data_IF_151372866869
#
_entry.id   IF_151372866869
#
_cell.length_a   1.000
_cell.length_b   1.000
_cell.length_c   1.000
_cell.angle_alpha   90.00
_cell.angle_beta   90.00
_cell.angle_gamma   90.00
#
_symmetry.space_group_name_H-M   'P 1'
#
loop_
_entity.id
_entity.type
_entity.pdbx_description
1 polymer ?
#
# COMPACT_ATOMS: atom_id res chain seq x y z
N UNK A 1 17.01 -22.54 -5.22
CA UNK A 1 16.76 -21.12 -5.32
C UNK A 1 15.90 -20.09 -5.85
N UNK A 2 15.27 -20.92 -7.00
CA UNK A 2 13.95 -20.31 -7.48
C UNK A 2 13.21 -19.93 -6.60
N UNK A 3 12.52 -20.62 -5.44
CA UNK A 3 11.55 -20.07 -4.20
C UNK A 3 12.24 -18.80 -3.53
N UNK A 4 13.47 -18.97 -3.37
CA UNK A 4 13.97 -17.92 -2.44
C UNK A 4 13.55 -16.09 -3.06
N UNK A 5 13.84 -15.84 -4.66
CA UNK A 5 13.70 -15.24 -5.37
C UNK A 5 12.67 -14.82 -5.77
N UNK A 6 11.83 -15.78 -5.71
CA UNK A 6 9.84 -15.61 -6.05
C UNK A 6 9.33 -14.26 -4.29
N UNK A 7 10.46 -15.38 -3.63
CA UNK A 7 9.92 -14.63 -2.38
C UNK A 7 10.52 -13.19 -2.32
N UNK A 8 11.79 -13.24 -2.97
CA UNK A 8 12.51 -11.88 -3.05
C UNK A 8 11.76 -10.69 -3.42
N UNK A 9 11.42 -11.25 -4.79
CA UNK A 9 10.59 -9.91 -5.83
C UNK A 9 9.35 -9.39 -5.09
N UNK A 10 8.02 -11.10 -4.89
CA UNK A 10 7.16 -10.35 -4.15
C UNK A 10 7.18 -9.88 -2.86
N UNK A 11 8.25 -9.84 -2.16
CA UNK A 11 8.76 -8.76 -1.31
C UNK A 11 8.69 -7.11 -1.59
N UNK A 12 9.48 -7.11 -2.57
CA UNK A 12 10.33 -5.87 -3.50
C UNK A 12 8.69 -5.18 -4.91
N UNK A 13 7.84 -5.99 -4.58
CA UNK A 13 6.93 -5.48 -5.71
C UNK A 13 5.46 -5.15 -4.90
N UNK A 14 5.27 -5.97 -3.91
CA UNK A 14 4.10 -5.79 -3.32
C UNK A 14 4.34 -4.15 -2.37
N UNK A 15 5.43 -3.72 -1.86
CA UNK A 15 5.32 -2.47 -0.96
C UNK A 15 5.53 -1.01 -1.47
N UNK A 16 5.77 -1.01 -3.05
CA UNK A 16 5.74 -0.05 -3.67
C UNK A 16 4.62 1.21 -4.10
N UNK A 17 3.66 1.24 -3.28
CA UNK A 17 2.52 2.05 -3.63
C UNK A 17 2.65 2.82 -2.38
N UNK A 18 2.92 3.89 -2.24
CA UNK A 18 2.45 4.97 -1.37
C UNK A 18 4.12 5.79 -0.89
N UNK A 19 4.31 6.52 -1.47
CA UNK A 19 5.55 7.64 -1.19
C UNK A 19 5.28 8.69 -2.45
N UNK A 20 3.91 9.45 -2.30
CA UNK A 20 3.57 10.41 -2.91
C UNK A 20 4.68 11.52 -3.17
N UNK A 21 4.94 11.96 -4.32
CA UNK A 21 5.55 13.17 -4.42
C UNK A 21 4.35 14.33 -4.84
N UNK A 22 4.30 15.28 -3.74
CA UNK A 22 3.91 16.73 -3.90
C UNK A 22 3.22 16.59 -5.22
N UNK A 23 1.50 17.66 -5.02
CA UNK A 23 1.17 18.58 -5.75
C UNK A 23 1.29 19.82 -5.81
N UNK A 24 2.35 20.36 -7.51
CA UNK A 24 2.57 21.65 -8.11
C UNK A 24 1.13 22.32 -7.91
N UNK A 25 0.81 23.17 -6.95
CA UNK A 25 0.12 24.43 -7.74
C UNK A 25 0.74 25.31 -8.33
N UNK A 26 0.07 25.54 -9.66
CA UNK A 26 0.02 26.61 -10.75
C UNK A 26 -1.08 27.28 -10.21
N UNK A 27 -0.78 28.87 -9.82
CA UNK A 27 -2.15 29.99 -9.45
C UNK A 27 -2.10 30.54 -11.18
N UNK A 28 -2.58 30.27 -11.65
CA UNK A 28 -3.24 31.48 -12.59
C UNK A 28 -3.51 32.87 -12.35
N UNK A 29 -3.47 33.89 -12.40
CA UNK A 29 -3.43 35.80 -11.58
C UNK A 29 -4.58 36.13 -12.82
N UNK A 30 -5.36 36.84 -11.84
CA UNK A 30 -6.00 38.13 -12.68
C UNK A 30 -6.67 39.66 -11.54
N UNK A 31 -5.65 40.38 -11.42
CA UNK A 31 -5.87 41.86 -11.16
C UNK A 31 -6.80 42.12 -9.70
N UNK A 32 -5.92 43.50 -9.98
CA UNK A 32 -6.36 45.02 -9.18
C UNK A 32 -6.71 45.11 -7.83
N UNK A 33 -5.17 46.01 -7.53
CA UNK A 33 -4.58 46.92 -6.76
C UNK A 33 -4.31 47.26 -5.18
N UNK A 34 -3.83 48.09 -4.71
CA UNK A 34 -3.01 47.85 -3.54
C UNK A 34 -3.65 49.27 -2.47
N UNK A 35 -3.24 48.74 -1.03
CA UNK A 35 -2.14 49.76 -0.61
C UNK A 35 -1.36 48.81 0.58
N UNK A 36 0.00 49.98 0.72
CA UNK A 36 -0.03 50.18 1.71
C UNK A 36 1.75 49.51 2.84
N UNK A 37 3.11 49.77 2.35
CA UNK A 37 3.98 49.50 3.19
C UNK A 37 3.71 49.35 4.60
N UNK A 38 4.14 49.00 5.11
CA UNK A 38 4.62 48.57 6.86
C UNK A 38 6.00 47.92 6.29
N UNK A 39 7.26 48.42 7.02
CA UNK A 39 8.75 48.22 7.03
C UNK A 39 9.32 47.61 8.28
N UNK A 40 9.68 46.81 7.90
CA UNK A 40 11.05 45.94 9.08
C UNK A 40 11.35 44.90 8.82
N UNK A 41 12.70 44.16 9.40
CA UNK A 41 14.15 44.41 8.54
C UNK A 41 14.74 43.30 8.10
N UNK A 42 15.81 43.41 7.20
CA UNK A 42 16.07 42.14 6.49
C UNK A 42 17.00 41.67 7.76
N UNK A 43 17.00 40.31 8.14
CA UNK A 43 17.56 39.81 8.02
C UNK A 43 18.26 38.37 7.43
N UNK A 44 19.85 37.99 7.48
CA UNK A 44 20.23 37.61 6.01
C UNK A 44 20.01 36.16 6.21
N UNK A 45 19.44 35.55 4.85
CA UNK A 45 19.19 34.08 4.60
C UNK A 45 20.47 33.81 4.15
N UNK A 46 21.67 33.37 5.09
CA UNK A 46 22.63 32.62 5.10
C UNK A 46 22.21 31.24 4.10
N UNK A 47 22.65 30.98 2.89
CA UNK A 47 22.62 29.85 2.09
C UNK A 47 22.62 28.63 2.58
N UNK A 48 21.81 27.98 2.87
CA UNK A 48 22.40 26.20 3.54
C UNK A 48 22.60 25.29 2.12
N UNK A 49 23.79 24.57 2.30
CA UNK A 49 23.99 23.67 1.25
C UNK A 49 23.01 22.71 1.16
N UNK A 50 22.74 21.94 0.53
CA UNK A 50 21.77 20.46 0.24
C UNK A 50 22.95 19.16 0.64
N UNK A 51 24.11 19.38 0.67
CA UNK A 51 24.94 18.34 1.19
C UNK A 51 24.89 17.93 2.70
N UNK A 52 24.67 19.33 3.43
CA UNK A 52 24.72 19.27 5.21
C UNK A 52 23.43 19.00 5.58
N UNK A 53 22.55 19.20 4.96
CA UNK A 53 20.69 18.59 4.95
C UNK A 53 20.50 17.26 5.19
N UNK A 54 21.10 16.77 3.97
CA UNK A 54 20.56 15.27 4.00
C UNK A 54 21.56 14.18 5.40
N UNK A 55 22.85 14.42 5.26
CA UNK A 55 23.44 14.10 6.64
C UNK A 55 23.25 14.18 8.09
N UNK A 56 22.56 15.26 7.97
CA UNK A 56 21.68 15.60 9.76
C UNK A 56 20.26 14.70 9.53
N UNK A 57 19.81 14.65 8.76
CA UNK A 57 18.33 14.40 8.44
C UNK A 57 18.66 12.48 9.15
N UNK A 58 19.92 11.59 8.01
CA UNK A 58 19.77 10.61 8.49
C UNK A 58 20.75 10.17 9.62
N UNK A 59 21.34 11.12 10.35
CA UNK A 59 21.82 10.80 12.04
C UNK A 59 20.28 10.87 12.95
N UNK A 60 19.28 12.19 12.03
CA UNK A 60 18.29 11.87 13.44
C UNK A 60 17.56 10.92 13.30
N UNK A 61 16.86 10.46 11.94
CA UNK A 61 16.62 9.02 12.10
C UNK A 61 17.30 7.55 12.66
N UNK A 62 19.06 7.87 12.38
CA UNK A 62 19.04 6.73 13.15
C UNK A 62 18.97 7.03 14.70
N UNK A 63 19.38 7.99 15.23
CA UNK A 63 19.20 7.98 16.47
C UNK A 63 17.51 8.33 17.10
N UNK A 64 16.88 8.60 16.62
CA UNK A 64 15.06 8.26 16.65
C UNK A 64 14.72 6.56 17.17
N UNK A 65 15.32 6.24 15.93
CA UNK A 65 15.63 4.51 15.75
C UNK A 65 15.80 3.81 17.00
N UNK A 66 17.60 4.22 17.37
CA UNK A 66 18.27 3.54 18.35
C UNK A 66 17.58 4.13 19.69
N UNK A 67 16.88 5.18 19.82
CA UNK A 67 15.98 5.24 21.12
C UNK A 67 14.87 4.91 20.97
N UNK A 68 14.06 4.43 19.90
CA UNK A 68 12.84 3.14 20.20
C UNK A 68 13.53 2.27 20.99
N UNK A 69 14.37 1.52 19.73
CA UNK A 69 15.34 0.35 20.12
C UNK A 69 15.51 0.43 21.50
N UNK A 70 16.41 1.13 22.56
CA UNK A 70 16.67 1.12 23.58
C UNK A 70 15.46 0.92 25.01
N UNK A 71 14.28 2.19 24.18
CA UNK A 71 13.08 2.17 25.22
C UNK A 71 12.04 1.32 24.77
N UNK A 72 12.54 -0.06 24.22
CA UNK A 72 11.14 -0.68 23.53
C UNK A 72 10.43 -1.84 25.08
N UNK A 73 9.89 -2.05 24.73
CA UNK A 73 8.54 -3.04 26.09
C UNK A 73 7.50 -3.33 25.78
N UNK A 74 7.06 -4.58 26.29
CA UNK A 74 5.61 -5.11 25.99
C UNK A 74 4.51 -4.03 26.65
N UNK A 75 4.02 -3.53 25.91
CA UNK A 75 2.89 -2.50 26.22
C UNK A 75 1.76 -2.80 26.65
N UNK A 76 1.85 -4.42 26.36
CA UNK A 76 0.33 -5.15 26.77
C UNK A 76 0.73 -6.45 27.29
N UNK A 77 1.48 -6.72 28.13
CA UNK A 77 1.50 -7.93 28.92
C UNK A 77 0.32 -8.38 29.66
N UNK A 78 0.75 -9.69 30.10
CA UNK A 78 -0.68 -10.85 30.19
C UNK A 78 -1.67 -10.16 31.57
N UNK A 79 -0.93 -9.88 32.76
CA UNK A 79 -1.13 -9.31 33.48
C UNK A 79 -1.96 -8.14 33.40
N UNK A 80 -1.47 -6.85 32.52
CA UNK A 80 -1.98 -5.89 32.23
C UNK A 80 -3.30 -5.87 31.04
N UNK A 81 -3.19 -7.39 30.62
CA UNK A 81 -4.48 -7.52 29.89
C UNK A 81 -5.26 -7.42 30.33
N UNK A 82 -5.16 -8.56 31.55
CA UNK A 82 -6.38 -8.47 32.77
C UNK A 82 -7.04 -7.43 33.53
N UNK A 83 -6.20 -6.66 33.65
CA UNK A 83 -6.89 -5.10 34.37
C UNK A 83 -7.33 -4.79 33.34
N UNK A 84 -7.11 -4.72 31.97
CA UNK A 84 -8.11 -3.68 31.42
C UNK A 84 -9.29 -4.67 30.88
N UNK A 85 -9.18 -5.75 30.76
CA UNK A 85 -10.42 -6.68 30.75
C UNK A 85 -11.42 -6.24 32.00
N UNK A 86 -10.60 -6.35 33.20
CA UNK A 86 -11.04 -6.37 34.54
C UNK A 86 -12.37 -4.72 34.32
N UNK A 87 -11.34 -3.56 33.41
CA UNK A 87 -11.80 -2.63 34.31
C UNK A 87 -10.84 -1.57 35.07
N UNK A 88 -9.96 -1.98 35.31
CA UNK A 88 -8.99 -1.73 36.37
C UNK A 88 -7.93 -1.09 36.34
N UNK A 89 -7.71 -0.91 34.85
CA UNK A 89 -6.23 -0.21 34.19
C UNK A 89 -6.42 0.80 33.32
N UNK A 90 -6.50 2.17 33.08
CA UNK A 90 -6.61 2.50 31.86
C UNK A 90 -5.42 1.75 31.13
N UNK A 91 -6.02 2.37 29.49
CA UNK A 91 -5.39 2.39 27.60
C UNK A 91 -3.59 2.30 28.13
N UNK A 92 -2.62 1.86 27.36
CA UNK A 92 -1.50 2.09 27.64
C UNK A 92 -1.58 3.43 26.35
N UNK A 93 -1.03 4.46 26.82
CA UNK A 93 -0.85 5.72 26.13
C UNK A 93 0.77 5.90 25.38
N UNK A 94 1.09 6.37 24.66
CA UNK A 94 2.41 6.82 23.84
C UNK A 94 4.00 7.52 25.13
N UNK A 95 4.16 6.62 24.93
CA UNK A 95 5.25 6.54 26.19
C UNK A 95 6.19 8.00 25.79
N UNK A 96 7.15 8.21 26.81
CA UNK A 96 7.49 9.71 26.51
C UNK A 96 8.68 10.16 25.47
N UNK A 97 9.65 8.53 25.33
CA UNK A 97 10.52 8.38 23.72
C UNK A 97 9.27 8.70 22.98
N UNK A 98 8.49 8.32 22.75
CA UNK A 98 7.86 8.04 21.36
C UNK A 98 6.82 9.54 21.10
N UNK A 99 6.50 10.10 21.77
CA UNK A 99 6.36 11.35 22.49
C UNK A 99 6.88 11.98 21.32
N UNK A 100 7.99 12.27 22.12
CA UNK A 100 9.65 13.39 21.73
C UNK A 100 9.86 12.92 19.88
N UNK A 101 10.23 11.58 19.69
CA UNK A 101 10.22 11.38 17.98
C UNK A 101 9.27 11.84 17.69
N UNK A 102 7.65 11.46 17.92
CA UNK A 102 6.35 12.02 17.16
C UNK A 102 6.80 13.56 17.07
N UNK A 103 7.28 14.30 18.08
CA UNK A 103 6.86 15.49 18.31
C UNK A 103 8.20 16.24 17.08
N UNK A 104 9.34 15.57 17.26
CA UNK A 104 10.85 15.90 16.53
C UNK A 104 10.70 15.71 14.90
N UNK A 105 10.02 14.73 14.53
CA UNK A 105 8.92 14.50 12.91
C UNK A 105 7.93 15.06 12.49
N UNK A 106 7.32 15.48 13.52
CA UNK A 106 6.13 16.61 12.86
C UNK A 106 6.46 18.10 12.33
N UNK A 107 7.72 18.24 13.15
CA UNK A 107 7.70 19.95 13.03
C UNK A 107 7.95 20.12 11.06
N UNK A 108 8.22 19.06 10.45
CA UNK A 108 8.52 19.21 8.79
C UNK A 108 7.50 18.30 8.16
N UNK A 109 6.75 18.36 7.08
CA UNK A 109 6.22 17.30 6.38
C UNK A 109 7.31 16.64 5.60
N UNK A 110 8.31 16.87 4.64
CA UNK A 110 9.37 16.08 4.38
C UNK A 110 10.23 15.26 4.79
N UNK A 111 10.59 15.66 6.18
CA UNK A 111 11.15 14.46 7.17
C UNK A 111 10.46 13.80 7.83
N UNK A 112 9.13 14.13 8.21
CA UNK A 112 7.90 13.02 8.76
C UNK A 112 7.71 11.94 7.16
N UNK A 113 8.00 12.36 6.18
CA UNK A 113 7.80 11.19 5.28
C UNK A 113 8.66 10.34 5.24
N UNK A 114 9.88 11.00 5.39
CA UNK A 114 10.87 10.31 4.95
C UNK A 114 11.22 9.29 5.98
N UNK A 115 11.27 9.93 7.51
CA UNK A 115 10.83 8.85 9.05
C UNK A 115 9.86 7.83 8.31
N UNK A 116 8.61 8.49 7.85
CA UNK A 116 7.75 6.99 7.69
C UNK A 116 7.97 5.89 6.60
N UNK A 117 9.05 6.61 5.83
CA UNK A 117 9.18 5.53 4.73
C UNK A 117 10.53 4.79 5.65
N UNK A 118 11.37 5.00 6.33
CA UNK A 118 12.29 4.55 7.17
C UNK A 118 12.13 3.24 8.11
N UNK A 119 10.92 3.86 8.51
CA UNK A 119 9.84 2.92 9.41
C UNK A 119 9.44 1.34 8.81
N UNK A 120 8.54 2.19 7.90
CA UNK A 120 7.89 1.00 6.83
C UNK A 120 9.23 -0.14 6.06
N UNK A 121 10.31 -0.02 5.87
CA UNK A 121 11.66 -0.03 5.11
C UNK A 121 12.20 -1.39 6.33
N UNK A 122 12.15 -0.50 7.41
CA UNK A 122 13.10 -0.93 8.85
C UNK A 122 11.59 -2.38 9.41
N UNK A 123 10.69 -2.26 8.91
CA UNK A 123 9.53 -3.46 9.76
C UNK A 123 9.53 -4.33 8.38
N UNK A 124 10.16 -4.17 6.77
CA UNK A 124 10.02 -5.19 5.94
C UNK A 124 11.24 -5.71 6.07
N UNK A 125 12.79 -5.08 5.95
CA UNK A 125 13.97 -5.75 6.06
C UNK A 125 13.73 -6.66 7.30
N UNK A 126 13.20 -6.27 8.16
CA UNK A 126 13.50 -7.35 9.55
C UNK A 126 12.59 -8.32 10.03
N UNK A 127 11.77 -7.93 9.32
CA UNK A 127 9.98 -8.44 9.59
C UNK A 127 10.09 -9.93 10.48
N UNK A 128 11.21 -10.85 9.79
CA UNK A 128 11.41 -12.05 10.38
C UNK A 128 12.40 -12.66 11.72
N UNK A 129 12.87 -11.40 12.15
CA UNK A 129 13.53 -11.27 13.53
C UNK A 129 13.80 -10.20 14.38
N UNK A 130 12.75 -9.34 13.99
CA UNK A 130 12.50 -7.56 14.71
C UNK A 130 11.42 -8.49 16.05
N UNK A 131 12.72 -7.71 17.17
CA UNK A 131 11.59 -7.92 17.91
C UNK A 131 10.23 -7.75 18.26
N UNK A 132 9.40 -8.06 19.18
CA UNK A 132 7.46 -7.79 18.93
C UNK A 132 7.62 -6.52 19.57
N UNK A 133 8.34 -6.09 20.62
CA UNK A 133 8.66 -4.60 21.68
C UNK A 133 8.89 -3.92 20.97
N UNK A 134 10.07 -3.98 19.88
CA UNK A 134 9.96 -2.81 18.83
C UNK A 134 8.98 -2.50 17.45
N UNK A 135 8.69 -3.90 17.36
CA UNK A 135 7.29 -4.08 15.96
C UNK A 135 6.57 -2.94 16.57
N UNK A 136 6.23 -3.09 17.99
CA UNK A 136 4.49 -2.22 18.92
C UNK A 136 5.18 -1.01 18.80
N UNK A 137 6.59 -0.58 19.32
CA UNK A 137 7.06 0.94 19.43
C UNK A 137 6.94 1.57 18.10
N UNK A 138 7.51 0.83 17.19
CA UNK A 138 7.28 1.08 15.37
C UNK A 138 6.05 1.61 14.87
N UNK A 139 5.10 0.94 15.06
CA UNK A 139 4.02 1.15 14.67
C UNK A 139 3.45 1.93 16.08
N UNK A 140 3.31 2.21 16.52
CA UNK A 140 2.30 3.46 17.34
C UNK A 140 3.06 4.71 17.08
N UNK A 141 4.37 4.63 17.05
CA UNK A 141 5.47 5.96 16.63
C UNK A 141 4.58 6.46 15.45
N UNK A 142 4.37 5.64 14.41
CA UNK A 142 3.83 5.66 12.77
C UNK A 142 2.57 5.96 12.81
N UNK A 143 2.07 5.30 13.82
CA UNK A 143 0.12 5.80 13.96
C UNK A 143 0.31 7.24 14.51
N UNK A 144 1.26 7.71 15.52
CA UNK A 144 1.01 8.54 15.98
C UNK A 144 1.95 10.19 15.15
N UNK A 145 2.54 9.86 14.62
CA UNK A 145 2.91 10.46 12.91
C UNK A 145 1.95 10.60 12.49
N UNK A 146 0.88 10.34 11.73
CA UNK A 146 0.08 9.84 11.39
C UNK A 146 -1.29 10.83 11.41
N UNK A 147 -1.30 10.92 13.08
CA UNK A 147 -2.40 11.65 13.73
C UNK A 147 -2.12 13.02 13.83
N UNK A 148 -0.55 13.06 14.15
CA UNK A 148 -0.66 14.65 14.26
C UNK A 148 -0.90 14.73 12.85
N UNK A 149 -0.73 14.72 11.69
CA UNK A 149 -0.81 14.90 10.18
C UNK A 149 -2.16 15.18 9.66
N UNK A 150 -2.94 13.98 10.44
CA UNK A 150 -4.30 13.74 9.82
C UNK A 150 -4.25 12.82 8.80
N UNK A 151 -3.36 11.88 8.34
CA UNK A 151 -2.93 11.13 7.65
C UNK A 151 -3.59 9.77 8.04
N UNK A 152 -5.13 9.66 7.94
CA UNK A 152 -5.97 8.25 8.45
C UNK A 152 -5.46 7.22 7.18
N UNK A 153 -5.07 7.39 5.86
CA UNK A 153 -4.77 6.57 4.95
C UNK A 153 -3.80 5.78 4.93
N UNK A 154 -2.61 6.35 5.41
CA UNK A 154 -1.09 5.95 6.20
C UNK A 154 -0.82 5.05 7.10
N UNK A 155 -2.26 5.36 7.82
CA UNK A 155 -2.23 4.28 8.90
C UNK A 155 -3.00 2.94 8.61
N UNK A 156 -4.09 3.25 7.90
CA UNK A 156 -5.01 2.00 7.37
C UNK A 156 -3.84 1.51 6.67
N UNK A 157 -3.24 1.81 5.73
CA UNK A 157 -2.33 1.29 4.69
C UNK A 157 -1.40 0.22 5.41
N UNK A 158 -0.42 0.78 7.27
CA UNK A 158 0.23 -0.06 7.70
C UNK A 158 -0.70 -0.78 8.17
N UNK A 159 -1.96 -1.03 8.77
CA UNK A 159 -2.44 -1.99 9.29
C UNK A 159 -3.01 -3.45 8.04
N UNK A 160 -3.73 -2.85 7.05
CA UNK A 160 -3.51 -3.75 6.13
C UNK A 160 -2.43 -4.19 5.49
N UNK A 161 -1.32 -3.75 5.77
CA UNK A 161 0.03 -4.57 5.53
C UNK A 161 0.42 -5.65 6.63
N UNK A 162 -0.06 -5.09 7.58
CA UNK A 162 0.47 -5.97 8.84
C UNK A 162 -0.14 -7.41 8.56
N UNK A 163 -1.61 -7.27 8.36
CA UNK A 163 -2.88 -8.15 8.42
C UNK A 163 -2.05 -9.41 6.84
N UNK A 164 -2.12 -8.01 5.63
CA UNK A 164 -1.84 -9.08 4.72
C UNK A 164 -0.64 -9.75 4.46
N UNK A 165 0.43 -9.57 4.61
CA UNK A 165 1.82 -10.35 5.34
C UNK A 165 1.68 -11.26 6.65
N UNK A 166 0.88 -11.23 7.16
CA UNK A 166 0.74 -12.37 8.16
C UNK A 166 1.93 -12.43 9.37
N UNK A 167 2.13 -11.39 9.91
CA UNK A 167 2.88 -10.71 10.66
C UNK A 167 2.26 -12.11 11.90
N UNK A 168 3.02 -12.63 12.83
CA UNK A 168 2.99 -13.12 14.09
C UNK A 168 1.98 -11.90 15.17
N UNK A 169 1.36 -11.82 15.55
CA UNK A 169 0.47 -10.93 16.78
C UNK A 169 -0.07 -9.76 16.31
N UNK A 170 -0.09 -10.01 14.79
CA UNK A 170 -0.88 -8.63 13.92
C UNK A 170 -1.89 -8.27 14.93
N UNK A 171 -2.97 -8.99 15.37
CA UNK A 171 -4.01 -8.35 16.39
C UNK A 171 -3.68 -7.82 17.44
N UNK A 172 -2.48 -8.10 18.16
CA UNK A 172 -2.27 -7.51 19.38
C UNK A 172 -1.09 -5.96 18.74
N UNK A 173 -0.74 -6.04 17.89
CA UNK A 173 0.29 -4.66 17.13
C UNK A 173 -1.07 -3.74 16.80
N UNK A 174 -2.29 -4.51 15.91
CA UNK A 174 -3.61 -3.54 15.67
C UNK A 174 -3.94 -2.49 17.25
N UNK A 175 -4.19 -3.60 18.08
CA UNK A 175 -4.49 -3.20 19.55
C UNK A 175 -3.46 -1.66 20.17
N UNK A 176 -2.49 -1.88 20.06
CA UNK A 176 -1.59 -1.47 20.46
C UNK A 176 -1.47 0.11 19.71
N UNK A 177 -1.45 -0.41 18.34
CA UNK A 177 -1.59 1.06 17.69
C UNK A 177 -3.00 1.64 18.03
N UNK A 178 -4.06 1.29 18.13
CA UNK A 178 -5.86 1.85 18.31
C UNK A 178 -5.18 2.81 19.79
N UNK A 179 -4.55 1.59 20.63
CA UNK A 179 -4.34 2.69 22.15
C UNK A 179 -3.56 4.01 21.93
N UNK A 180 -2.78 4.08 20.47
CA UNK A 180 -1.96 5.15 20.51
C UNK A 180 -3.07 6.41 19.76
N UNK A 181 -4.13 6.18 18.71
CA UNK A 181 -5.14 6.69 17.97
C UNK A 181 -6.68 6.10 18.28
N UNK A 182 -6.95 6.26 19.22
CA UNK A 182 -8.55 5.33 19.35
C UNK A 182 -9.19 5.60 18.23
N UNK A 183 -9.37 6.70 17.43
CA UNK A 183 -10.55 6.73 16.47
C UNK A 183 -10.85 6.50 14.93
N UNK A 184 -8.88 6.34 14.97
CA UNK A 184 -8.40 6.11 13.73
C UNK A 184 -9.19 4.53 13.39
N UNK A 185 -9.64 3.38 13.18
CA UNK A 185 -10.53 2.41 12.99
C UNK A 185 -11.82 2.56 12.80
N UNK A 186 -12.24 3.92 12.70
CA UNK A 186 -13.63 4.23 12.52
C UNK A 186 -14.07 2.66 11.71
N UNK A 187 -15.56 2.50 11.76
CA UNK A 187 -15.69 1.52 10.45
C UNK A 187 -16.42 2.60 9.36
N UNK A 188 -16.51 3.07 9.15
CA UNK A 188 -16.71 3.67 8.06
C UNK A 188 -16.54 3.60 6.82
N UNK A 189 -15.02 3.44 6.23
CA UNK A 189 -14.39 2.83 5.11
C UNK A 189 -14.09 1.39 5.05
N UNK A 190 -14.32 1.04 3.50
CA UNK A 190 -14.20 -0.45 3.20
C UNK A 190 -13.05 -1.08 3.75
N UNK A 191 -11.96 -0.58 3.98
CA UNK A 191 -10.69 -0.84 4.33
C UNK A 191 -10.99 -0.97 5.73
N UNK A 192 -11.34 -0.39 7.09
CA UNK A 192 -11.64 -0.55 7.98
C UNK A 192 -12.69 -1.66 8.39
N UNK A 193 -13.69 -1.84 7.29
CA UNK A 193 -14.70 -2.93 7.80
C UNK A 193 -13.71 -4.11 7.77
N UNK A 194 -12.68 -4.17 6.24
CA UNK A 194 -11.97 -5.33 5.63
C UNK A 194 -10.98 -5.60 7.04
N UNK A 195 -10.14 -4.87 7.82
CA UNK A 195 -9.16 -4.90 8.64
C UNK A 195 -10.22 -5.23 10.29
N UNK A 196 -11.52 -5.20 10.14
CA UNK A 196 -11.98 -5.24 11.52
C UNK A 196 -12.35 -6.78 11.25
N UNK A 197 -13.08 -6.89 10.14
CA UNK A 197 -13.22 -8.50 9.78
C UNK A 197 -11.51 -9.57 9.91
N UNK A 198 -11.00 -9.19 9.26
CA UNK A 198 -9.48 -10.25 8.75
C UNK A 198 -9.13 -9.90 10.71
N UNK A 199 -8.70 -9.07 11.40
CA UNK A 199 -8.40 -8.81 12.91
C UNK A 199 -9.24 -9.96 13.78
N UNK A 200 -10.63 -9.63 13.68
CA UNK A 200 -11.86 -10.87 14.30
C UNK A 200 -11.10 -11.81 13.92
N UNK A 201 -11.18 -12.75 12.59
CA UNK A 201 -10.92 -13.78 12.43
C UNK A 201 -9.33 -14.19 13.01
N UNK A 202 -8.64 -13.53 13.13
CA UNK A 202 -7.12 -13.10 13.74
C UNK A 202 -7.13 -14.08 15.01
N UNK A 203 -7.41 -13.13 15.54
CA UNK A 203 -7.23 -13.00 17.10
C UNK A 203 -7.82 -13.77 17.94
N UNK A 204 -7.39 -14.06 18.67
CA UNK A 204 -7.27 -15.26 19.64
C UNK A 204 -7.31 -15.30 21.20
N UNK A 205 -7.81 -15.88 22.13
CA UNK A 205 -7.83 -15.53 24.00
C UNK A 205 -8.41 -14.33 24.30
N UNK A 206 -7.40 -13.84 25.17
CA UNK A 206 -7.08 -12.33 25.45
C UNK A 206 -6.76 -11.38 24.59
N UNK A 207 -6.22 -11.41 23.26
CA UNK A 207 -6.52 -10.18 22.43
C UNK A 207 -7.91 -10.11 21.73
N UNK A 208 -8.70 -11.47 21.91
CA UNK A 208 -9.96 -11.02 20.83
C UNK A 208 -10.63 -10.36 22.08
N UNK A 209 -10.82 -10.76 23.53
CA UNK A 209 -11.77 -9.91 24.10
C UNK A 209 -11.45 -8.64 24.39
N UNK A 210 -10.05 -8.33 24.40
CA UNK A 210 -9.84 -6.95 24.43
C UNK A 210 -10.09 -6.05 23.27
N UNK A 211 -9.85 -7.11 22.01
CA UNK A 211 -10.18 -6.08 20.61
C UNK A 211 -11.86 -6.05 20.90
N UNK A 212 -12.76 -6.78 21.22
CA UNK A 212 -14.49 -6.98 21.14
C UNK A 212 -14.41 -5.40 21.82
N UNK A 213 -14.08 -5.51 23.16
CA UNK A 213 -14.07 -4.69 23.87
C UNK A 213 -13.88 -3.13 23.24
N UNK A 214 -12.47 -2.99 22.46
CA UNK A 214 -12.03 -1.66 22.33
C UNK A 214 -12.69 -1.27 20.57
N UNK A 215 -12.92 -2.18 20.01
CA UNK A 215 -13.43 -1.81 18.65
C UNK A 215 -15.28 -1.97 18.17
N UNK A 216 -15.45 -1.79 19.92
CA UNK A 216 -17.05 -2.12 19.64
C UNK A 216 -17.92 -3.32 19.15
N UNK A 217 -17.06 -4.36 19.06
CA UNK A 217 -17.27 -5.82 18.18
C UNK A 217 -18.75 -6.08 18.72
N UNK A 218 -18.91 -5.85 20.35
CA UNK A 218 -20.33 -6.62 21.15
C UNK A 218 -21.44 -5.86 20.94
N UNK A 219 -21.13 -4.57 19.92
CA UNK A 219 -22.40 -3.69 19.64
C UNK A 219 -22.71 -3.85 18.57
N UNK A 220 -21.41 -3.88 17.27
CA UNK A 220 -21.18 -3.94 16.01
C UNK A 220 -20.54 -4.72 15.38
N UNK A 221 -20.83 -6.41 15.32
CA UNK A 221 -20.14 -7.39 15.31
C UNK A 221 -19.55 -7.60 13.49
N UNK A 222 -18.33 -7.72 13.18
CA UNK A 222 -17.25 -7.57 11.97
C UNK A 222 -18.50 -8.68 10.89
N UNK A 223 -18.29 -8.63 9.95
CA UNK A 223 -19.59 -8.58 9.16
C UNK A 223 -19.02 -10.21 8.68
N UNK A 224 -19.94 -11.08 7.95
CA UNK A 224 -19.06 -11.76 6.97
C UNK A 224 -18.70 -11.81 5.83
N UNK A 225 -17.27 -12.72 5.74
CA UNK A 225 -16.06 -12.31 4.20
C UNK A 225 -17.13 -11.95 3.45
N UNK A 226 -17.46 -13.24 2.62
CA UNK A 226 -17.89 -13.19 1.45
C UNK A 226 -18.82 -11.95 1.04
N UNK A 227 -20.16 -11.58 2.58
CA UNK A 227 -20.78 -10.18 2.08
C UNK A 227 -19.94 -8.83 2.24
N UNK A 228 -18.90 -8.91 3.02
CA UNK A 228 -18.23 -8.14 2.80
C UNK A 228 -17.31 -7.68 1.21
N UNK A 229 -16.69 -9.28 0.78
CA UNK A 229 -16.62 -8.73 -0.57
C UNK A 229 -17.04 -8.50 -1.76
N UNK A 230 -18.63 -9.28 -1.77
CA UNK A 230 -19.74 -8.87 -2.65
C UNK A 230 -20.13 -7.02 -2.40
N UNK A 231 -20.80 -6.97 -1.03
CA UNK A 231 -21.15 -5.32 -1.31
C UNK A 231 -19.81 -4.71 -1.40
N UNK A 232 -18.29 -4.93 -0.98
CA UNK A 232 -17.19 -3.63 -1.31
C UNK A 232 -17.26 -3.51 -3.24
N UNK A 233 -17.18 -4.68 -3.78
CA UNK A 233 -17.42 -4.91 -5.41
C UNK A 233 -18.19 -3.71 -5.63
N UNK A 234 -19.63 -3.93 -5.25
CA UNK A 234 -21.23 -3.15 -5.72
C UNK A 234 -20.61 -2.26 -5.37
N UNK A 235 -20.09 -1.72 -4.29
CA UNK A 235 -19.94 -0.07 -3.55
C UNK A 235 -18.70 0.59 -4.60
N UNK A 236 -17.50 -0.10 -4.50
CA UNK A 236 -16.22 0.07 -5.41
C UNK A 236 -16.77 0.35 -7.18
N UNK A 237 -17.79 -0.15 -7.95
CA UNK A 237 -18.32 0.41 -8.98
C UNK A 237 -19.08 1.37 -9.00
N UNK A 238 -19.92 1.60 -7.63
CA UNK A 238 -21.45 2.86 -7.95
C UNK A 238 -20.31 3.98 -7.24
N UNK A 239 -19.28 4.02 -6.79
CA UNK A 239 -18.57 5.12 -5.80
C UNK A 239 -18.66 6.04 -7.30
N UNK A 240 -19.67 7.36 -7.22
CA UNK A 240 -19.16 8.10 -8.55
C UNK A 240 -17.83 9.27 -8.18
N UNK A 241 -17.31 9.17 -6.92
CA UNK A 241 -16.20 9.69 -6.21
C UNK A 241 -14.75 9.35 -6.82
N UNK A 242 -14.90 8.23 -7.46
CA UNK A 242 -13.42 7.61 -8.03
C UNK A 242 -12.83 8.28 -9.23
N UNK A 243 -11.48 9.00 -9.05
CA UNK A 243 -11.21 9.53 -9.91
C UNK A 243 -9.18 9.13 -10.21
N UNK A 244 -8.49 9.67 -11.65
CA UNK A 244 -7.57 9.77 -11.77
C UNK A 244 -6.96 10.94 -11.12
N UNK A 245 -5.65 10.78 -10.72
CA UNK A 245 -4.98 11.79 -9.80
C UNK A 245 -3.78 11.67 -10.65
N UNK A 246 -2.92 12.99 -11.10
CA UNK A 246 -1.61 13.11 -11.63
C UNK A 246 -0.71 12.87 -10.36
N UNK A 247 0.31 11.93 -11.01
CA UNK A 247 1.79 11.82 -9.96
C UNK A 247 3.11 11.92 -11.04
N UNK A 248 3.74 12.58 -10.52
CA UNK A 248 4.89 13.04 -11.22
C UNK A 248 6.01 11.44 -11.67
N UNK A 249 6.15 10.72 -10.39
CA UNK A 249 6.57 9.41 -10.38
C UNK A 249 5.70 8.52 -11.07
N UNK A 250 4.49 7.77 -10.98
CA UNK A 250 3.77 7.16 -11.63
C UNK A 250 2.86 7.49 -13.02
N UNK A 251 2.88 8.82 -13.68
CA UNK A 251 2.25 9.69 -14.65
C UNK A 251 1.05 9.69 -14.46
N UNK A 252 -0.14 8.99 -13.86
CA UNK A 252 -1.29 8.84 -13.40
C UNK A 252 -1.50 7.68 -12.49
N UNK A 253 -2.12 8.05 -11.18
CA UNK A 253 -2.11 7.55 -10.14
C UNK A 253 -3.86 7.03 -10.02
N UNK A 254 -4.38 6.28 -8.47
CA UNK A 254 -5.64 5.96 -8.39
C UNK A 254 -5.70 6.85 -7.09
N UNK A 255 -7.08 7.96 -6.97
CA UNK A 255 -7.31 8.25 -5.63
C UNK A 255 -7.20 7.26 -4.28
N UNK A 256 -7.15 7.82 -3.15
CA UNK A 256 -6.86 6.77 -1.89
C UNK A 256 -8.24 6.61 -1.84
N UNK A 257 -9.49 6.80 -2.20
CA UNK A 257 -10.67 6.08 -1.97
C UNK A 257 -10.75 4.36 -3.03
N UNK A 258 -10.31 4.84 -4.43
CA UNK A 258 -10.01 3.91 -5.11
C UNK A 258 -9.33 2.83 -4.48
N UNK A 259 -8.14 2.81 -4.14
CA UNK A 259 -6.97 2.24 -3.16
C UNK A 259 -7.46 1.66 -2.03
N UNK A 260 -8.79 2.24 -1.40
CA UNK A 260 -9.04 1.60 0.17
C UNK A 260 -10.15 0.31 -0.35
N UNK A 261 -11.04 0.62 -1.77
CA UNK A 261 -11.36 -0.50 -2.40
C UNK A 261 -10.51 -1.77 -2.37
N UNK A 262 -9.27 -1.44 -3.37
CA UNK A 262 -8.60 -2.35 -4.07
C UNK A 262 -7.88 -3.15 -2.74
N UNK A 263 -7.41 -2.31 -1.36
CA UNK A 263 -7.12 -3.16 -0.49
C UNK A 263 -8.00 -3.99 0.10
N UNK A 264 -9.04 -3.06 0.84
CA UNK A 264 -10.11 -4.16 1.26
C UNK A 264 -10.61 -5.21 0.21
N UNK A 265 -10.62 -5.34 -0.79
CA UNK A 265 -10.68 -6.96 -1.85
C UNK A 265 -9.82 -7.33 -1.93
N UNK A 266 -8.31 -6.63 -1.83
CA UNK A 266 -7.45 -7.59 -2.22
C UNK A 266 -6.64 -8.62 -0.34
N UNK A 267 -7.31 -7.54 1.11
CA UNK A 267 -6.90 -8.08 2.41
C UNK A 267 -8.32 -9.28 2.56
N UNK A 268 -9.28 -8.88 2.33
CA UNK A 268 -10.73 -9.91 1.95
C UNK A 268 -10.68 -11.38 1.86
N UNK A 269 -10.22 -10.80 -0.11
CA UNK A 269 -9.73 -12.10 -0.73
C UNK A 269 -8.65 -13.17 -0.28
N UNK A 270 -7.62 -12.62 0.32
CA UNK A 270 -6.82 -13.25 1.00
C UNK A 270 -6.83 -14.46 2.06
N UNK A 271 -7.77 -14.21 2.46
CA UNK A 271 -8.25 -15.11 3.50
C UNK A 271 -9.26 -16.42 2.99
N UNK A 272 -9.87 -16.04 1.93
CA UNK A 272 -10.32 -16.83 1.05
C UNK A 272 -9.55 -17.97 0.33
N UNK A 273 -8.16 -17.66 0.00
CA UNK A 273 -7.17 -18.07 -0.57
C UNK A 273 -7.74 -17.99 -1.98
N UNK A 274 -6.15 -18.48 -2.99
CA UNK A 274 -6.16 -18.62 -4.15
C UNK A 274 -6.98 -19.04 -4.97
N UNK A 275 -7.34 -20.40 -5.03
CA UNK A 275 -8.39 -20.95 -5.55
C UNK A 275 -9.51 -20.60 -5.96
N UNK A 276 -9.98 -20.08 -4.63
CA UNK A 276 -11.63 -19.66 -4.47
C UNK A 276 -11.39 -18.08 -4.97
N UNK A 277 -10.68 -17.40 -4.62
CA UNK A 277 -10.46 -15.77 -5.34
C UNK A 277 -10.40 -16.07 -7.26
N UNK A 278 -9.68 -16.86 -7.34
CA UNK A 278 -9.49 -17.08 -9.54
C UNK A 278 -10.78 -17.33 -9.94
N UNK A 279 -11.61 -18.40 -9.04
CA UNK A 279 -13.16 -18.85 -9.34
C UNK A 279 -14.11 -17.87 -9.12
N UNK A 280 -13.88 -17.04 -7.77
CA UNK A 280 -15.37 -16.20 -7.71
C UNK A 280 -15.49 -14.62 -7.99
N UNK A 281 -14.04 -14.57 -8.14
CA UNK A 281 -13.51 -12.92 -8.11
C UNK A 281 -13.06 -12.89 -9.59
N UNK A 282 -11.80 -13.23 -10.14
CA UNK A 282 -11.08 -13.10 -11.12
C UNK A 282 -11.73 -13.12 -12.20
N UNK A 283 -12.26 -14.90 -12.13
CA UNK A 283 -13.04 -15.09 -13.48
C UNK A 283 -14.40 -14.75 -13.67
N UNK A 284 -15.14 -14.45 -12.63
CA UNK A 284 -16.30 -14.38 -12.89
C UNK A 284 -16.94 -13.09 -12.45
N UNK A 285 -16.09 -12.43 -11.71
CA UNK A 285 -16.35 -10.83 -11.90
C UNK A 285 -15.46 -9.75 -12.49
N UNK A 286 -14.36 -9.95 -11.99
CA UNK A 286 -13.05 -8.78 -12.43
C UNK A 286 -13.14 -8.77 -13.93
N UNK A 287 -13.10 -9.90 -14.91
CA UNK A 287 -12.83 -10.37 -16.02
C UNK A 287 -14.20 -10.24 -16.96
N UNK A 288 -15.55 -10.19 -15.97
CA UNK A 288 -16.50 -9.31 -16.96
C UNK A 288 -16.78 -8.27 -16.82
N UNK A 289 -16.43 -7.53 -15.87
CA UNK A 289 -16.10 -6.30 -16.13
C UNK A 289 -15.14 -5.67 -17.41
N UNK A 290 -13.78 -6.19 -17.93
CA UNK A 290 -13.24 -6.17 -18.31
C UNK A 290 -14.18 -6.67 -19.66
N UNK A 291 -14.46 -7.57 -20.24
CA UNK A 291 -15.15 -7.72 -21.13
C UNK A 291 -16.13 -6.94 -21.45
N UNK A 292 -17.24 -6.57 -20.42
CA UNK A 292 -17.87 -5.19 -21.01
C UNK A 292 -17.86 -4.30 -21.36
N UNK A 293 -16.42 -3.84 -20.63
CA UNK A 293 -15.94 -2.40 -21.33
C UNK A 293 -15.19 -2.53 -22.41
N UNK A 294 -14.55 -3.67 -23.31
CA UNK A 294 -14.47 -3.45 -24.22
C UNK A 294 -14.88 -4.07 -24.98
N UNK A 295 -16.10 -4.35 -25.02
CA UNK A 295 -17.25 -4.70 -26.30
C UNK A 295 -18.13 -3.40 -26.03
N UNK A 296 -18.21 -2.22 -25.71
CA UNK A 296 -18.80 -1.17 -25.64
C UNK A 296 -18.71 -0.15 -26.66
N UNK A 297 -19.40 0.52 -27.23
CA UNK A 297 -19.26 1.24 -28.58
C UNK A 297 -18.49 3.09 -27.23
N UNK A 298 -17.31 3.61 -28.32
CA UNK A 298 -16.61 4.82 -27.53
C UNK A 298 -17.76 5.96 -27.31
N UNK A 299 -18.50 5.99 -28.15
CA UNK A 299 -19.21 7.06 -28.80
C UNK A 299 -20.81 7.06 -27.62
N UNK A 300 -20.62 6.03 -26.52
CA UNK A 300 -21.89 5.94 -25.48
C UNK A 300 -21.42 6.36 -24.16
N UNK A 301 -22.47 6.44 -22.99
CA UNK A 301 -21.94 6.58 -21.74
C UNK A 301 -21.52 5.50 -21.35
N UNK A 302 -19.94 4.97 -20.51
CA UNK A 302 -19.74 4.21 -20.09
C UNK A 302 -20.49 3.00 -19.18
N UNK A 303 -20.58 1.99 -19.31
CA UNK A 303 -21.50 1.13 -18.00
C UNK A 303 -20.20 1.30 -16.80
N UNK A 304 -19.24 1.12 -17.21
CA UNK A 304 -17.75 1.07 -16.43
C UNK A 304 -16.96 1.81 -16.91
N UNK A 305 -16.49 3.32 -15.65
CA UNK A 305 -15.56 3.96 -15.93
C UNK A 305 -14.25 3.72 -16.28
N UNK A 306 -13.52 4.13 -16.70
CA UNK A 306 -11.75 4.18 -17.21
C UNK A 306 -11.17 3.72 -15.62
N UNK A 307 -11.16 4.48 -14.79
CA UNK A 307 -11.16 4.73 -13.26
C UNK A 307 -11.42 3.29 -12.84
N UNK A 308 -12.44 2.47 -12.85
CA UNK A 308 -12.84 1.52 -12.18
C UNK A 308 -12.16 0.33 -13.47
N UNK A 309 -12.08 0.59 -14.49
CA UNK A 309 -10.72 -0.25 -15.22
C UNK A 309 -9.27 -0.24 -14.99
N UNK A 310 -8.85 0.37 -14.91
CA UNK A 310 -7.57 0.84 -14.50
C UNK A 310 -7.56 0.29 -12.52
N UNK A 311 -8.58 0.17 -12.25
CA UNK A 311 -8.46 0.09 -10.37
C UNK A 311 -8.52 -1.86 -11.04
N UNK A 312 -9.60 -2.01 -11.61
CA UNK A 312 -9.67 -3.81 -11.55
C UNK A 312 -8.11 -3.95 -12.13
N UNK A 313 -7.36 -3.79 -12.79
CA UNK A 313 -6.16 -3.94 -13.23
C UNK A 313 -5.21 -4.22 -12.22
N UNK A 314 -5.18 -2.77 -11.41
CA UNK A 314 -4.58 -2.63 -10.21
C UNK A 314 -5.08 -3.82 -9.26
N UNK A 315 -6.44 -4.06 -8.66
CA UNK A 315 -6.27 -5.35 -8.10
C UNK A 315 -5.92 -6.43 -8.38
N UNK A 316 -6.08 -7.23 -10.49
CA UNK A 316 -5.59 -8.37 -10.67
C UNK A 316 -4.03 -8.61 -10.50
N UNK A 317 -3.65 -7.37 -10.42
CA UNK A 317 -1.66 -7.47 -9.97
C UNK A 317 -1.54 -8.17 -8.61
N UNK A 318 -2.80 -7.60 -7.40
CA UNK A 318 -2.38 -7.75 -6.47
C UNK A 318 -2.90 -8.95 -6.14
N UNK A 319 -3.92 -9.30 -6.57
CA UNK A 319 -4.44 -11.04 -6.01
C UNK A 319 -3.87 -12.12 -6.75
N UNK A 320 -3.64 -11.91 -8.01
CA UNK A 320 -2.30 -12.90 -8.28
C UNK A 320 -1.32 -12.82 -7.39
N UNK A 321 -0.91 -11.80 -7.29
CA UNK A 321 0.54 -12.55 -5.91
C UNK A 321 0.54 -13.92 -4.82
N UNK A 322 -1.38 -13.81 -4.65
CA UNK A 322 -1.73 -14.38 -3.70
C UNK A 322 -1.54 -15.82 -4.90
N UNK A 323 -1.44 -15.95 -5.32
CA UNK A 323 -1.11 -17.51 -6.13
C UNK A 323 0.48 -17.49 -6.67
N UNK A 324 1.15 -16.86 -6.63
CA UNK A 324 2.28 -16.73 -6.38
C UNK A 324 2.87 -16.80 -4.90
N UNK A 325 2.24 -16.40 -3.75
CA UNK A 325 2.50 -17.34 -2.16
C UNK A 325 2.61 -18.57 -2.43
N UNK A 326 1.46 -19.04 -3.03
CA UNK A 326 1.01 -20.98 -2.80
C UNK A 326 1.71 -21.71 -4.06
N UNK A 327 2.82 -20.80 -4.51
CA UNK A 327 3.13 -21.61 -6.15
C UNK A 327 2.45 -22.12 -6.68
N UNK A 328 1.44 -21.33 -7.21
CA UNK A 328 0.07 -21.95 -8.19
C UNK A 328 0.25 -21.72 -9.54
N UNK A 329 1.52 -21.99 -10.23
CA UNK A 329 2.66 -21.71 -11.51
C UNK A 329 1.46 -22.12 -12.80
N UNK A 330 0.65 -22.86 -12.92
CA UNK A 330 0.00 -22.66 -14.26
C UNK A 330 -1.17 -21.92 -14.31
N UNK A 331 -2.20 -21.74 -13.47
CA UNK A 331 -3.35 -20.98 -13.16
C UNK A 331 -2.53 -19.61 -13.24
N UNK A 332 -1.66 -19.23 -12.83
CA UNK A 332 -1.28 -17.46 -12.51
C UNK A 332 -0.47 -17.06 -13.83
N UNK A 333 0.34 -18.54 -14.69
CA UNK A 333 1.23 -18.24 -16.05
C UNK A 333 -0.43 -17.84 -16.93
N UNK A 334 -1.31 -18.58 -17.18
CA UNK A 334 -2.57 -18.30 -17.55
C UNK A 334 -3.40 -16.35 -17.56
N UNK A 335 -3.26 -16.23 -16.32
CA UNK A 335 -3.40 -15.14 -15.92
C UNK A 335 -2.70 -14.09 -16.19
N UNK A 336 -1.34 -14.07 -15.87
CA UNK A 336 -0.63 -12.96 -16.64
C UNK A 336 -0.52 -13.09 -18.28
N UNK A 337 -0.12 -14.41 -18.93
CA UNK A 337 -0.59 -14.20 -20.28
C UNK A 337 -2.22 -13.36 -20.89
N UNK A 338 -3.09 -14.12 -20.35
CA UNK A 338 -4.06 -13.22 -20.46
C UNK A 338 -4.05 -12.08 -20.33
N UNK A 339 -3.62 -11.19 -19.17
CA UNK A 339 -3.45 -9.60 -19.43
C UNK A 339 -2.24 -9.18 -20.24
N UNK A 340 -1.17 -9.70 -20.42
CA UNK A 340 -0.44 -9.11 -21.73
C UNK A 340 -1.42 -9.22 -22.77
N UNK A 341 -1.61 -10.40 -23.03
CA UNK A 341 -2.46 -10.24 -24.45
C UNK A 341 -3.32 -9.30 -24.10
N UNK A 342 -4.46 -9.27 -23.43
CA UNK A 342 -5.21 -8.17 -23.47
C UNK A 342 -4.81 -6.36 -23.47
N UNK A 343 -3.59 -6.42 -23.06
CA UNK A 343 -2.98 -4.92 -23.14
C UNK A 343 -1.70 -4.92 -24.25
N UNK A 344 -1.77 -5.92 -25.07
CA UNK A 344 -1.04 -5.95 -26.47
C UNK A 344 -1.79 -5.60 -27.68
N UNK A 345 -3.65 -6.56 -27.24
CA UNK A 345 -4.76 -6.45 -28.42
C UNK A 345 -4.89 -4.71 -28.55
N UNK A 346 -4.95 -3.87 -27.23
CA UNK A 346 -5.73 -2.98 -26.86
C UNK A 346 -4.71 -1.04 -26.86
N UNK A 347 -3.82 -1.51 -26.44
CA UNK A 347 -2.86 -0.23 -26.42
C UNK A 347 -3.19 0.40 -27.89
N UNK A 348 -3.14 -0.02 -28.32
CA UNK A 348 -3.12 0.52 -30.04
C UNK A 348 -4.55 0.91 -30.64
N UNK A 349 -5.47 0.55 -29.50
CA UNK A 349 -6.99 0.64 -30.19
C UNK A 349 -7.40 2.27 -29.42
N UNK A 350 -7.03 2.93 -28.91
CA UNK A 350 -7.19 4.06 -28.32
C UNK A 350 -7.96 3.93 -27.23
N UNK A 351 -7.16 2.87 -26.28
CA UNK A 351 -7.06 2.87 -24.71
C UNK A 351 -6.94 3.97 -24.04
N UNK A 352 -7.50 4.46 -22.94
CA UNK A 352 -6.89 5.46 -22.07
C UNK A 352 -5.33 5.32 -21.36
N UNK A 353 -4.63 6.66 -21.26
CA UNK A 353 -3.42 6.52 -21.21
C UNK A 353 -3.25 5.56 -19.11
N UNK A 354 -4.30 6.06 -18.77
CA UNK A 354 -3.88 6.50 -17.40
C UNK A 354 -4.95 4.35 -17.17
N UNK A 355 -5.57 3.59 -18.22
CA UNK A 355 -5.39 2.54 -17.94
C UNK A 355 -4.69 1.82 -18.57
N UNK A 356 -3.94 1.87 -19.52
CA UNK A 356 -2.18 1.43 -20.08
C UNK A 356 -1.41 1.54 -18.80
N UNK A 357 -1.56 2.42 -18.21
CA UNK A 357 -0.37 2.84 -17.29
C UNK A 357 -0.80 1.75 -15.74
N UNK A 358 -2.35 1.36 -15.67
CA UNK A 358 -2.63 0.27 -15.01
C UNK A 358 -2.37 -1.37 -15.39
N UNK A 359 -2.75 -1.42 -16.46
CA UNK A 359 -2.00 -2.73 -17.32
C UNK A 359 -1.02 -3.03 -17.15
N UNK A 360 0.31 -2.24 -17.24
CA UNK A 360 1.36 -2.34 -16.88
C UNK A 360 2.03 -2.63 -15.56
N UNK A 361 1.64 -1.95 -14.68
CA UNK A 361 1.36 -2.10 -13.31
C UNK A 361 1.13 -3.45 -13.00
N UNK A 362 0.35 -4.10 -13.50
CA UNK A 362 -0.50 -5.25 -13.41
C UNK A 362 0.60 -6.17 -14.11
N UNK A 363 0.99 -5.96 -15.22
CA UNK A 363 1.93 -6.92 -15.80
C UNK A 363 3.15 -6.97 -14.93
N UNK A 364 3.81 -5.72 -14.42
CA UNK A 364 4.60 -6.11 -13.71
C UNK A 364 4.77 -6.71 -11.78
N UNK A 365 3.14 -6.52 -11.87
CA UNK A 365 2.95 -7.29 -10.46
C UNK A 365 2.82 -8.94 -10.83
N UNK A 366 2.30 -9.10 -12.06
CA UNK A 366 2.62 -10.78 -12.07
C UNK A 366 3.82 -11.09 -13.11
N UNK A 367 4.37 -10.35 -13.36
CA UNK A 367 6.04 -10.65 -14.13
C UNK A 367 6.94 -11.76 -13.36
N UNK A 368 6.70 -12.27 -11.93
CA UNK A 368 7.62 -13.45 -11.39
C UNK A 368 6.93 -14.36 -12.06
N UNK A 369 6.23 -14.66 -12.85
CA UNK A 369 5.24 -16.02 -13.26
C UNK A 369 5.84 -16.40 -14.39
N UNK A 370 5.69 -14.86 -15.42
CA UNK A 370 6.67 -14.76 -16.63
C UNK A 370 7.94 -13.83 -16.96
N UNK A 371 8.68 -13.92 -16.20
CA UNK A 371 9.23 -12.14 -16.58
C UNK A 371 9.81 -11.67 -18.20
N UNK A 372 9.85 -13.05 -18.93
CA UNK A 372 10.14 -12.91 -20.58
C UNK A 372 9.05 -12.20 -21.26
N UNK A 373 7.88 -13.03 -20.98
CA UNK A 373 7.02 -12.34 -21.50
C UNK A 373 6.25 -10.89 -21.05
N UNK A 374 6.06 -11.08 -19.83
CA UNK A 374 6.42 -9.23 -19.18
C UNK A 374 7.36 -8.45 -19.45
N UNK A 375 8.33 -8.30 -19.71
CA UNK A 375 9.85 -7.93 -20.35
C UNK A 375 9.21 -7.21 -21.74
N UNK A 376 9.29 -8.27 -22.60
CA UNK A 376 8.85 -8.19 -24.09
C UNK A 376 7.73 -6.84 -24.30
N UNK A 377 6.50 -7.66 -23.67
CA UNK A 377 5.15 -6.75 -23.51
C UNK A 377 5.56 -4.96 -23.30
N UNK A 378 6.00 -5.21 -22.27
CA UNK A 378 6.24 -3.36 -21.79
C UNK A 378 7.19 -3.00 -22.79
N UNK A 379 8.65 -3.10 -23.06
CA UNK A 379 9.14 -3.06 -24.33
C UNK A 379 8.80 -2.65 -25.52
N UNK A 380 7.75 -3.38 -26.18
CA UNK A 380 6.94 -3.23 -26.91
C UNK A 380 5.95 -2.04 -26.97
N UNK A 381 5.48 -1.71 -25.57
CA UNK A 381 4.24 -1.17 -25.56
C UNK A 381 5.43 0.59 -24.79
N UNK A 382 6.47 0.23 -24.50
CA UNK A 382 6.97 1.79 -24.47
C UNK A 382 7.56 2.02 -26.01
N UNK A 383 7.99 1.54 -26.98
CA UNK A 383 8.63 1.54 -28.35
C UNK A 383 7.32 2.36 -28.78
N UNK A 384 6.34 1.67 -29.05
CA UNK A 384 4.97 2.20 -29.64
C UNK A 384 4.28 3.40 -28.58
N UNK A 385 4.55 4.06 -27.72
CA UNK A 385 3.81 4.57 -27.03
C UNK A 385 4.63 6.19 -27.27
N UNK A 386 2.85 6.90 -27.15
CA UNK A 386 3.33 8.73 -27.69
C UNK A 386 3.59 9.39 -26.80
N UNK A 387 3.04 9.24 -25.99
CA UNK A 387 3.49 9.82 -24.43
C UNK A 387 4.91 9.44 -23.84
N UNK A 388 5.11 10.32 -23.19
CA UNK A 388 6.26 10.20 -21.88
C UNK A 388 6.20 9.44 -21.36
N UNK A 389 7.26 8.16 -20.94
CA UNK A 389 6.95 7.19 -19.79
C UNK A 389 7.57 7.52 -18.68
N UNK A 390 6.40 7.16 -17.84
CA UNK A 390 6.54 7.84 -16.19
C UNK A 390 8.18 6.99 -15.79
N UNK A 391 8.51 7.49 -14.76
CA UNK A 391 9.80 7.05 -13.86
C UNK A 391 8.94 5.89 -13.56
N UNK A 392 8.44 5.49 -12.74
CA UNK A 392 7.75 4.09 -12.17
C UNK A 392 7.89 3.02 -13.21
N UNK A 393 7.63 3.56 -13.96
CA UNK A 393 7.76 2.12 -15.59
C UNK A 393 8.68 1.80 -15.65
N UNK A 394 9.95 2.84 -16.26
CA UNK A 394 11.11 2.89 -16.30
C UNK A 394 11.88 1.59 -15.22
N UNK A 395 11.09 1.89 -14.15
CA UNK A 395 11.94 1.04 -13.07
C UNK A 395 11.73 -0.16 -13.13
N UNK A 396 10.07 -0.14 -13.55
CA UNK A 396 9.56 -1.66 -13.18
C UNK A 396 9.87 -2.46 -14.24
N UNK A 397 10.42 -1.90 -16.01
CA UNK A 397 10.87 -2.28 -16.76
C UNK A 397 12.82 -3.04 -16.27
N UNK A 398 13.34 -1.93 -15.74
CA UNK A 398 14.35 -2.23 -15.02
C UNK A 398 14.76 -3.80 -14.19
N UNK A 399 13.95 -3.88 -13.13
CA UNK A 399 13.17 -4.67 -12.59
C UNK A 399 13.33 -6.33 -12.88
N UNK A 400 12.25 -5.96 -14.37
CA UNK A 400 12.33 -7.53 -14.87
C UNK A 400 13.25 -7.72 -15.74
N UNK A 401 13.94 -6.66 -16.53
CA UNK A 401 14.99 -7.43 -17.04
C UNK A 401 15.97 -8.10 -16.10
N UNK A 402 16.33 -7.54 -14.85
CA UNK A 402 17.34 -8.01 -13.95
C UNK A 402 17.14 -9.42 -13.60
N UNK A 403 15.13 -9.53 -13.36
CA UNK A 403 14.95 -10.85 -13.46
C UNK A 403 15.36 -12.09 -14.37
N UNK A 404 14.97 -11.63 -15.13
CA UNK A 404 15.41 -12.31 -16.65
C UNK A 404 16.63 -12.85 -17.13
N UNK A 405 18.02 -11.53 -16.48
CA UNK A 405 19.09 -12.26 -16.41
C UNK A 405 19.65 -12.97 -15.38
N UNK A 406 18.71 -13.04 -14.16
CA UNK A 406 18.70 -14.15 -13.02
C UNK A 406 17.99 -15.51 -13.47
N UNK A 407 17.33 -15.88 -14.27
CA UNK A 407 16.89 -16.87 -14.71
C UNK A 407 17.62 -17.41 -15.38
N UNK A 408 18.36 -17.06 -16.49
CA UNK A 408 19.57 -17.45 -17.28
C UNK A 408 20.50 -18.44 -16.74
N UNK A 409 20.79 -19.45 -16.91
CA UNK A 409 21.48 -20.89 -16.29
C UNK A 409 23.22 -19.80 -16.78
N UNK A 410 24.09 -19.47 -15.75
CA UNK A 410 25.08 -18.88 -16.44
C UNK A 410 25.65 -20.30 -16.85
N UNK A 411 26.25 -20.44 -18.13
CA UNK A 411 26.68 -21.44 -18.97
C UNK A 411 28.00 -21.49 -18.39
N UNK A 412 28.30 -22.75 -18.41
CA UNK A 412 29.96 -22.63 -17.64
C UNK A 412 31.04 -21.87 -18.47
N UNK A 413 31.57 -21.41 -17.26
CA UNK A 413 32.91 -20.81 -17.74
C UNK A 413 33.76 -21.96 -18.22
N UNK A 414 34.26 -22.11 -19.01
CA UNK A 414 35.68 -22.50 -19.80
C UNK A 414 36.49 -22.44 -18.67
N UNK A 415 36.73 -23.78 -18.49
CA UNK A 415 37.82 -24.42 -17.24
C UNK A 415 37.81 -25.71 -17.46
N UNK A 416 38.31 -26.42 -18.33
CA UNK A 416 39.81 -26.56 -18.29
C UNK A 416 39.53 -27.48 -20.48
#
# INVERSE_FOLDING_TARGET
MQLCFIVYFIVHVFFYIHTDPKPTAKRTGSDMSPPRKAQKPRLDAASADPVNTTHTTQSLISSALETLQKSCSDVLPTDRIHALLTGTSELPVLRDEEKHVISEFCVNESLAETFLSVILEKIKVERGFMGHDLLQSLCRVYVGVCQQRGDSHKAHALVYRLLKEDFLEAPKVIMVMATAWPSFLSYESSLCRAIHIVSNLRAKGKIFHLLTKYLHWDEEPPGNIHNAITSTLKSFLEDSSLRFLENSWYGYDLCPATWNYIFSLDLLCAQMGWTWTITNIIRKDLWLILNTWLMQARTEQTPFRDVCVAAVFRLLGRLGQLGLKVNMRTSLENLARSINQFGMQNFSKGMPWEVQLSVIYAIHDLAPSNPEAALKTLESWRKNSTQRVPPAVIKCITQISFLCHQTKPQNSKKLL
#
